data_IF_265059254414
#
_entry.id   IF_265059254414
#
_cell.length_a   1.000
_cell.length_b   1.000
_cell.length_c   1.000
_cell.angle_alpha   90.00
_cell.angle_beta   90.00
_cell.angle_gamma   90.00
#
_symmetry.space_group_name_H-M   'P 1'
#
loop_
_entity.id
_entity.type
_entity.pdbx_description
1 polymer ?
#
# COMPACT_ATOMS: atom_id res chain seq x y z
N UNK A 1 59.17 -21.45 17.13
CA UNK A 1 59.19 -22.73 17.33
C UNK A 1 58.36 -23.59 15.72
N UNK A 2 58.52 -24.07 14.69
CA UNK A 2 59.44 -25.10 14.54
C UNK A 2 59.29 -26.23 15.27
N UNK A 3 58.33 -27.21 13.82
CA UNK A 3 58.29 -28.97 13.68
C UNK A 3 57.02 -29.27 13.74
N UNK A 4 56.36 -29.96 13.30
CA UNK A 4 57.00 -30.82 11.76
C UNK A 4 56.11 -31.78 11.70
N UNK A 5 55.28 -31.82 11.14
CA UNK A 5 55.29 -33.37 10.08
C UNK A 5 55.01 -35.21 11.08
N UNK A 6 53.92 -35.83 10.85
CA UNK A 6 54.23 -37.43 10.30
C UNK A 6 53.20 -37.70 9.36
N UNK A 7 53.92 -37.98 8.29
CA UNK A 7 53.19 -39.47 7.39
C UNK A 7 52.45 -40.94 8.09
N UNK A 8 51.76 -41.71 7.99
CA UNK A 8 51.78 -42.64 8.06
C UNK A 8 51.12 -43.45 7.28
N UNK A 9 51.45 -44.79 6.34
CA UNK A 9 51.98 -45.56 5.16
C UNK A 9 50.60 -46.36 5.28
N UNK A 10 50.43 -47.34 4.15
CA UNK A 10 50.07 -48.65 4.31
C UNK A 10 48.22 -48.90 3.65
N UNK A 11 48.35 -49.77 2.70
CA UNK A 11 49.45 -50.78 2.29
C UNK A 11 48.63 -51.50 0.49
N UNK A 12 49.58 -51.95 -0.06
CA UNK A 12 49.47 -52.50 -1.33
C UNK A 12 48.73 -53.20 -1.75
N UNK A 13 48.59 -53.77 -2.95
CA UNK A 13 47.70 -55.25 -3.10
C UNK A 13 47.77 -55.14 -5.10
N UNK A 14 48.37 -55.82 -5.00
CA UNK A 14 49.11 -56.00 -6.51
C UNK A 14 47.35 -56.88 -7.35
N UNK A 15 47.01 -56.49 -8.34
CA UNK A 15 46.18 -57.33 -9.29
C UNK A 15 46.29 -57.27 -10.72
N UNK A 16 47.08 -58.15 -11.31
CA UNK A 16 47.57 -58.24 -12.71
C UNK A 16 46.70 -58.04 -14.31
N UNK A 17 47.39 -57.85 -14.89
CA UNK A 17 47.03 -57.23 -16.41
C UNK A 17 45.89 -58.05 -16.92
N UNK A 18 45.26 -57.35 -18.17
CA UNK A 18 44.89 -58.02 -19.47
C UNK A 18 44.62 -56.86 -20.66
N UNK A 19 45.61 -57.00 -21.88
CA UNK A 19 45.41 -56.22 -23.09
C UNK A 19 44.40 -57.28 -23.64
N UNK A 20 42.72 -56.26 -23.94
CA UNK A 20 42.53 -57.08 -25.18
C UNK A 20 42.24 -55.62 -26.35
N UNK A 21 42.55 -55.70 -27.14
CA UNK A 21 42.37 -54.52 -28.19
C UNK A 21 40.81 -54.48 -28.38
N UNK A 22 39.83 -54.26 -28.87
CA UNK A 22 38.15 -54.68 -30.14
C UNK A 22 37.49 -53.07 -30.02
N UNK A 23 37.30 -53.01 -30.96
CA UNK A 23 36.51 -52.50 -31.91
C UNK A 23 35.26 -51.10 -31.58
N UNK A 24 35.90 -50.10 -32.27
CA UNK A 24 34.79 -48.66 -32.06
C UNK A 24 33.69 -49.52 -32.48
N UNK A 25 32.49 -49.29 -31.61
CA UNK A 25 30.82 -49.30 -31.84
C UNK A 25 30.46 -48.02 -31.64
N UNK A 26 29.48 -47.55 -33.00
CA UNK A 26 28.52 -46.32 -33.11
C UNK A 26 27.78 -46.17 -31.83
N UNK A 27 27.96 -44.80 -31.07
CA UNK A 27 27.32 -44.69 -30.72
C UNK A 27 25.92 -43.96 -31.18
N UNK A 28 25.09 -45.04 -30.79
CA UNK A 28 23.45 -44.98 -30.99
C UNK A 28 22.97 -43.73 -30.23
N UNK A 29 22.53 -42.56 -30.92
CA UNK A 29 21.86 -41.56 -29.84
C UNK A 29 20.07 -42.17 -29.76
N UNK A 30 20.55 -42.35 -28.41
CA UNK A 30 19.10 -42.67 -27.59
C UNK A 30 18.53 -40.83 -27.71
N UNK A 31 17.81 -40.79 -28.62
CA UNK A 31 16.79 -39.58 -28.48
C UNK A 31 15.83 -39.50 -27.04
N UNK A 32 15.94 -38.96 -26.02
CA UNK A 32 15.89 -38.64 -24.94
C UNK A 32 14.52 -37.73 -25.74
N UNK A 33 13.09 -38.25 -25.81
CA UNK A 33 12.14 -37.26 -25.58
C UNK A 33 12.24 -36.57 -24.62
N UNK A 34 12.53 -35.31 -24.53
CA UNK A 34 12.10 -34.12 -23.91
C UNK A 34 10.33 -33.97 -23.94
N UNK A 35 9.88 -35.10 -23.36
CA UNK A 35 8.27 -34.43 -23.04
C UNK A 35 8.32 -33.13 -22.69
N UNK A 36 8.40 -31.90 -23.91
CA UNK A 36 8.19 -30.97 -23.79
C UNK A 36 7.13 -30.60 -22.45
N UNK A 37 7.47 -30.56 -21.56
CA UNK A 37 6.27 -30.25 -20.71
C UNK A 37 5.60 -28.57 -21.16
N UNK A 38 4.71 -29.06 -21.51
CA UNK A 38 3.53 -27.77 -21.71
C UNK A 38 3.75 -26.76 -20.85
N UNK A 39 4.27 -25.91 -21.07
CA UNK A 39 4.71 -24.56 -20.00
C UNK A 39 2.87 -24.32 -19.64
N UNK A 40 2.39 -24.55 -18.75
CA UNK A 40 0.38 -24.39 -18.68
C UNK A 40 0.90 -23.07 -19.06
N UNK A 41 -0.12 -22.24 -19.87
CA UNK A 41 0.36 -20.99 -20.41
C UNK A 41 -0.52 -20.15 -19.06
N UNK A 42 0.20 -19.47 -18.24
CA UNK A 42 0.03 -18.88 -17.49
C UNK A 42 -1.22 -18.07 -17.63
N UNK A 43 -2.21 -18.16 -17.17
CA UNK A 43 -3.40 -17.52 -17.16
C UNK A 43 -3.50 -16.06 -17.19
N UNK A 44 -2.83 -15.47 -17.68
CA UNK A 44 -2.78 -14.12 -18.15
C UNK A 44 -3.90 -13.26 -17.76
N UNK A 45 -3.98 -13.02 -16.01
CA UNK A 45 -4.86 -11.69 -15.90
C UNK A 45 -4.58 -10.32 -17.05
N UNK A 46 -6.04 -10.00 -17.34
CA UNK A 46 -5.77 -8.79 -18.36
C UNK A 46 -5.64 -7.90 -17.44
N UNK A 47 -4.83 -7.03 -18.10
CA UNK A 47 -4.38 -5.89 -16.95
C UNK A 47 -6.10 -4.34 -16.75
N UNK A 48 -5.56 -4.11 -15.83
CA UNK A 48 -6.54 -3.47 -15.07
C UNK A 48 -6.73 -1.93 -16.58
N UNK A 49 -8.13 -1.98 -16.74
CA UNK A 49 -8.20 -1.07 -17.68
C UNK A 49 -8.62 0.51 -17.95
N UNK A 50 -8.30 1.07 -15.95
CA UNK A 50 -8.09 2.28 -16.21
C UNK A 50 -7.45 2.93 -14.58
N UNK A 51 -6.75 3.55 -14.93
CA UNK A 51 -6.13 4.56 -13.54
C UNK A 51 -7.00 5.69 -13.14
N UNK A 52 -7.72 5.76 -11.82
CA UNK A 52 -8.54 6.56 -12.22
C UNK A 52 -7.66 7.56 -10.80
N UNK A 53 -7.69 9.06 -11.07
CA UNK A 53 -7.55 10.14 -9.76
C UNK A 53 -8.74 10.71 -9.05
N UNK A 54 -7.47 10.07 -7.53
CA UNK A 54 -8.30 9.88 -6.40
C UNK A 54 -7.83 11.40 -6.01
N UNK A 55 -8.99 12.46 -5.49
CA UNK A 55 -9.35 13.36 -4.64
C UNK A 55 -8.85 12.58 -2.99
N UNK A 56 -7.77 13.14 -1.98
CA UNK A 56 -7.57 12.77 -1.00
C UNK A 56 -8.46 13.15 0.09
N UNK A 57 -9.29 12.10 0.84
CA UNK A 57 -10.24 12.88 1.08
C UNK A 57 -11.95 12.82 1.17
N UNK A 58 -11.79 12.59 -0.34
CA UNK A 58 -12.63 12.63 -1.51
C UNK A 58 -13.80 11.11 -1.69
N UNK A 59 -14.79 11.45 -2.48
CA UNK A 59 -15.52 10.17 -2.60
C UNK A 59 -14.49 8.87 -3.44
N UNK A 60 -15.10 7.55 -3.24
CA UNK A 60 -14.89 6.59 -3.97
C UNK A 60 -14.49 6.45 -5.41
N UNK A 61 -13.80 5.79 -6.08
CA UNK A 61 -13.58 5.88 -7.13
C UNK A 61 -13.30 4.54 -8.03
N UNK A 62 -13.44 3.65 -9.24
CA UNK A 62 -13.29 2.48 -9.26
C UNK A 62 -11.97 2.15 -10.03
N UNK A 63 -11.83 0.74 -9.98
CA UNK A 63 -10.41 0.06 -10.74
C UNK A 63 -11.20 -0.75 -11.20
N UNK A 64 -11.20 -1.18 -12.65
CA UNK A 64 -11.79 -2.16 -13.10
C UNK A 64 -10.72 -3.14 -13.95
N UNK A 65 -11.01 -4.47 -13.71
CA UNK A 65 -10.06 -5.69 -13.77
C UNK A 65 -11.26 -6.35 -15.20
N UNK A 66 -11.05 -6.54 -16.21
CA UNK A 66 -11.35 -7.27 -17.23
C UNK A 66 -11.39 -8.63 -17.02
N UNK A 67 -12.29 -9.45 -17.65
CA UNK A 67 -12.91 -10.98 -17.70
C UNK A 67 -11.40 -10.88 -18.65
N UNK A 68 -10.92 -12.33 -18.66
CA UNK A 68 -10.51 -12.99 -19.32
C UNK A 68 -11.10 -13.97 -20.46
N UNK A 69 -12.25 -14.18 -20.75
CA UNK A 69 -13.44 -14.59 -21.26
C UNK A 69 -13.31 -15.87 -21.40
N UNK A 70 -12.94 -16.53 -20.11
CA UNK A 70 -12.62 -18.01 -19.98
C UNK A 70 -13.48 -18.70 -19.15
N UNK A 71 -13.92 -20.09 -19.11
CA UNK A 71 -14.06 -20.89 -17.89
C UNK A 71 -13.20 -21.25 -16.87
N UNK A 72 -13.72 -21.25 -15.52
CA UNK A 72 -12.98 -21.71 -14.83
C UNK A 72 -13.74 -23.07 -13.87
N UNK A 73 -13.00 -23.84 -13.79
CA UNK A 73 -13.03 -25.02 -13.57
C UNK A 73 -12.92 -25.87 -12.21
N UNK A 74 -12.46 -24.47 -11.07
CA UNK A 74 -12.37 -24.86 -9.65
C UNK A 74 -12.68 -23.45 -8.95
N UNK A 75 -13.07 -23.43 -7.64
CA UNK A 75 -12.80 -22.44 -6.48
C UNK A 75 -11.72 -21.46 -6.93
N UNK A 76 -11.93 -20.11 -6.57
CA UNK A 76 -11.07 -19.36 -7.07
C UNK A 76 -11.01 -18.36 -5.54
N UNK A 77 -9.29 -18.01 -5.26
CA UNK A 77 -9.27 -16.52 -4.04
C UNK A 77 -8.57 -15.74 -5.12
N UNK A 78 -9.24 -14.59 -4.34
CA UNK A 78 -8.50 -13.12 -4.13
C UNK A 78 -8.33 -12.39 -3.34
N UNK A 79 -6.88 -11.76 -3.55
CA UNK A 79 -6.48 -11.14 -3.01
C UNK A 79 -6.28 -9.94 -3.04
N UNK A 80 -6.64 -9.11 -2.38
CA UNK A 80 -6.11 -7.35 -2.88
C UNK A 80 -5.11 -6.70 -1.50
N UNK A 81 -4.29 -5.90 -2.03
CA UNK A 81 -3.77 -4.93 -1.51
C UNK A 81 -3.84 -3.54 -1.76
N UNK A 82 -4.19 -2.81 -1.03
CA UNK A 82 -4.57 -1.44 -1.31
C UNK A 82 -3.28 -0.51 -1.51
N UNK A 83 -3.46 0.17 -2.84
CA UNK A 83 -1.90 1.00 -2.97
C UNK A 83 -1.66 1.86 -1.71
N UNK A 84 -0.16 2.31 -1.20
CA UNK A 84 -0.27 3.39 -0.01
C UNK A 84 -0.85 4.66 -0.48
N UNK A 85 -1.62 5.06 0.74
CA UNK A 85 -2.52 6.13 1.12
C UNK A 85 -3.53 6.33 0.85
N UNK A 86 -4.42 4.77 0.41
CA UNK A 86 -5.69 4.65 0.05
C UNK A 86 -6.08 3.30 0.95
N UNK A 87 -7.71 3.17 0.71
CA UNK A 87 -8.25 2.15 1.18
C UNK A 87 -9.36 1.66 0.36
N UNK A 88 -9.45 0.12 0.44
CA UNK A 88 -10.59 -0.19 -0.46
C UNK A 88 -12.31 -0.07 0.53
N UNK A 89 -13.05 0.18 0.00
CA UNK A 89 -14.01 0.42 0.63
C UNK A 89 -15.05 -0.43 -0.08
N UNK A 90 -14.74 -1.47 -1.11
CA UNK A 90 -16.18 -2.12 -1.74
C UNK A 90 -15.24 -3.23 -3.11
N UNK A 91 -15.81 -4.01 -3.42
CA UNK A 91 -15.41 -5.00 -3.74
C UNK A 91 -16.72 -5.38 -4.80
N UNK A 92 -16.72 -5.48 -6.19
CA UNK A 92 -18.02 -6.13 -6.83
C UNK A 92 -17.52 -6.71 -7.60
N UNK A 93 -17.61 -8.21 -7.41
CA UNK A 93 -17.14 -9.25 -8.34
C UNK A 93 -18.25 -9.48 -9.14
N UNK A 94 -19.64 -9.60 -9.38
CA UNK A 94 -20.85 -9.61 -10.36
C UNK A 94 -20.97 -11.15 -9.92
N UNK A 95 -20.24 -11.93 -9.19
CA UNK A 95 -20.90 -13.09 -9.09
C UNK A 95 -21.90 -13.68 -9.21
N UNK A 96 -22.79 -14.32 -10.63
CA UNK A 96 -24.09 -14.50 -10.97
C UNK A 96 -24.26 -15.79 -10.81
N UNK A 97 -25.31 -16.22 -10.06
CA UNK A 97 -25.37 -17.59 -9.18
C UNK A 97 -24.94 -18.31 -8.25
N UNK A 98 -24.16 -17.70 -7.61
CA UNK A 98 -22.99 -18.00 -6.62
C UNK A 98 -22.68 -17.09 -5.68
N UNK A 99 -22.50 -17.46 -4.21
CA UNK A 99 -21.93 -16.78 -3.46
C UNK A 99 -19.99 -16.77 -3.49
N UNK A 100 -20.21 -15.12 -3.59
CA UNK A 100 -18.73 -14.48 -3.55
C UNK A 100 -18.61 -13.95 -2.17
N UNK A 101 -18.34 -14.34 -1.12
CA UNK A 101 -17.91 -13.84 0.21
C UNK A 101 -16.74 -12.75 0.14
N UNK A 102 -16.93 -11.20 -0.07
CA UNK A 102 -15.82 -10.44 0.61
C UNK A 102 -15.68 -10.10 1.89
N UNK A 103 -14.72 -9.64 2.26
CA UNK A 103 -13.92 -9.48 3.37
C UNK A 103 -13.11 -8.57 3.35
N UNK A 104 -13.36 -7.12 3.53
CA UNK A 104 -12.51 -6.07 3.76
C UNK A 104 -12.08 -5.70 4.64
N UNK A 105 -10.20 -5.64 5.22
CA UNK A 105 -9.99 -5.36 6.57
C UNK A 105 -10.71 -4.13 7.10
N UNK A 106 -10.73 -4.10 8.61
CA UNK A 106 -11.05 -3.01 8.97
C UNK A 106 -10.50 -1.57 9.07
N UNK A 107 -9.32 -1.76 8.60
CA UNK A 107 -8.24 -0.34 7.81
C UNK A 107 -8.46 -0.53 6.06
N UNK A 108 -9.16 -0.96 5.66
CA UNK A 108 -9.50 -1.14 4.53
C UNK A 108 -7.83 -1.09 3.26
N UNK A 109 -7.17 -1.77 4.27
CA UNK A 109 -5.64 -2.18 3.77
C UNK A 109 -5.29 -3.11 2.79
N UNK A 110 -6.57 -4.52 3.01
CA UNK A 110 -6.49 -5.37 2.54
C UNK A 110 -8.19 -5.75 2.11
N UNK A 111 -8.82 -6.44 0.82
CA UNK A 111 -9.71 -7.15 1.01
C UNK A 111 -9.21 -8.53 0.36
N UNK A 112 -10.25 -9.64 0.56
CA UNK A 112 -10.20 -10.82 0.01
C UNK A 112 -10.99 -11.08 -0.23
N UNK A 113 -11.49 -12.00 -1.18
CA UNK A 113 -13.05 -12.96 -1.81
C UNK A 113 -12.65 -14.17 -1.85
N UNK A 114 -13.37 -15.17 -2.02
CA UNK A 114 -13.36 -16.35 -2.59
C UNK A 114 -14.53 -16.23 -3.36
N UNK A 115 -14.37 -17.24 -4.44
CA UNK A 115 -15.16 -17.77 -6.06
C UNK A 115 -15.50 -19.40 -5.30
N UNK A 116 -16.55 -19.35 -5.10
CA UNK A 116 -16.81 -21.14 -4.39
C UNK A 116 -17.64 -22.06 -5.75
N UNK A 117 -17.80 -21.45 -6.48
CA UNK A 117 -18.30 -22.29 -7.74
C UNK A 117 -17.62 -22.91 -8.17
N UNK A 118 -17.83 -24.36 -8.30
CA UNK A 118 -16.90 -25.28 -8.93
C UNK A 118 -16.60 -24.94 -10.58
N UNK A 119 -17.68 -24.65 -10.97
CA UNK A 119 -17.72 -23.93 -12.71
C UNK A 119 -17.98 -22.64 -12.59
N UNK A 120 -17.49 -21.20 -12.85
CA UNK A 120 -17.95 -20.16 -13.11
C UNK A 120 -17.19 -19.30 -14.61
N UNK A 121 -18.00 -18.47 -15.24
CA UNK A 121 -17.65 -18.05 -16.47
C UNK A 121 -16.97 -16.33 -15.78
N UNK A 122 -15.51 -15.95 -16.15
CA UNK A 122 -15.20 -14.68 -15.85
C UNK A 122 -15.47 -14.12 -17.30
N UNK A 123 -16.48 -13.59 -17.14
CA UNK A 123 -17.83 -12.52 -18.34
C UNK A 123 -17.66 -11.47 -18.10
N UNK A 124 -17.73 -10.71 -16.88
CA UNK A 124 -17.60 -9.28 -16.59
C UNK A 124 -16.66 -8.56 -15.44
N UNK A 125 -16.61 -7.58 -15.38
CA UNK A 125 -15.20 -7.11 -14.95
C UNK A 125 -15.37 -7.02 -14.10
N UNK A 126 -14.47 -7.71 -12.45
CA UNK A 126 -14.22 -6.87 -11.11
C UNK A 126 -13.91 -5.73 -11.22
N UNK A 127 -14.87 -4.87 -10.14
CA UNK A 127 -14.65 -3.67 -9.65
C UNK A 127 -14.12 -3.49 -8.50
N UNK A 128 -12.66 -2.78 -8.51
CA UNK A 128 -12.66 -2.62 -7.01
C UNK A 128 -12.93 -0.83 -6.43
N UNK A 129 -13.53 -0.81 -5.47
CA UNK A 129 -13.86 0.40 -5.16
C UNK A 129 -12.87 1.64 -3.88
N UNK A 130 -12.06 1.91 -4.51
CA UNK A 130 -10.26 2.65 -3.54
C UNK A 130 -10.78 4.28 -3.46
N UNK A 131 -10.86 4.43 -1.74
CA UNK A 131 -10.87 6.26 -1.80
C UNK A 131 -9.01 6.28 -1.32
N UNK A 132 -8.80 7.84 -1.78
CA UNK A 132 -7.51 8.06 -0.74
C UNK A 132 -7.51 8.79 0.62
N UNK A 133 -6.88 8.56 1.14
CA UNK A 133 -6.94 8.65 2.90
C UNK A 133 -6.69 10.00 2.53
N UNK A 134 -6.90 10.79 3.72
CA UNK A 134 -6.81 12.33 3.71
C UNK A 134 -5.58 12.74 4.12
N UNK A 135 -4.10 11.78 4.87
CA UNK A 135 -2.95 11.79 4.98
C UNK A 135 -2.10 11.58 3.63
N UNK A 136 -2.75 11.11 2.67
CA UNK A 136 -2.16 11.33 1.23
C UNK A 136 -1.38 12.53 1.00
N UNK A 137 -0.62 12.38 0.51
CA UNK A 137 0.71 13.06 0.05
C UNK A 137 0.43 14.89 -0.50
N UNK A 138 0.84 15.55 -0.06
CA UNK A 138 0.64 17.21 -1.02
C UNK A 138 0.94 17.26 -2.38
N UNK A 139 1.95 16.24 -3.07
CA UNK A 139 2.45 16.54 -4.28
C UNK A 139 1.35 15.65 -4.86
N UNK A 140 1.03 14.42 -4.45
CA UNK A 140 0.09 13.39 -5.44
C UNK A 140 0.98 12.48 -5.60
N UNK A 141 1.01 11.89 -6.57
CA UNK A 141 1.45 10.97 -7.47
C UNK A 141 0.96 9.31 -7.92
N UNK A 142 1.11 8.76 -7.82
CA UNK A 142 1.04 7.67 -8.33
C UNK A 142 1.60 6.35 -7.57
N UNK A 143 0.78 5.54 -7.18
CA UNK A 143 0.41 4.97 -6.50
C UNK A 143 -0.24 3.10 -6.40
N UNK A 144 0.77 2.36 -6.51
CA UNK A 144 0.63 0.84 -6.75
C UNK A 144 0.22 0.19 -5.70
N UNK A 145 -0.58 -0.41 -5.75
CA UNK A 145 -0.80 -1.75 -4.68
C UNK A 145 -1.19 -3.42 -5.66
N UNK A 146 -1.50 -4.48 -5.15
CA UNK A 146 -1.98 -5.82 -5.77
C UNK A 146 -2.89 -6.00 -5.83
N UNK A 147 -3.52 -6.63 -7.07
CA UNK A 147 -4.76 -7.36 -7.58
C UNK A 147 -4.07 -8.80 -7.51
N UNK A 148 -4.39 -9.90 -6.71
CA UNK A 148 -4.24 -11.28 -6.87
C UNK A 148 -5.44 -12.22 -6.94
N UNK A 149 -5.37 -12.88 -8.26
CA UNK A 149 -6.47 -14.22 -8.67
C UNK A 149 -5.62 -15.31 -8.93
N UNK A 150 -5.89 -16.25 -7.61
CA UNK A 150 -5.15 -17.40 -7.95
C UNK A 150 -3.77 -17.83 -8.02
N UNK A 151 -3.18 -16.91 -7.51
CA UNK A 151 -1.86 -16.42 -7.76
C UNK A 151 -1.04 -15.34 -9.05
N UNK A 152 -2.11 -15.33 -10.02
CA UNK A 152 -1.65 -14.11 -10.92
C UNK A 152 -2.29 -13.16 -10.15
N UNK A 153 -0.56 -12.02 -10.37
CA UNK A 153 -0.40 -10.86 -9.59
C UNK A 153 -0.58 -9.89 -10.72
N UNK A 154 -1.52 -8.60 -10.20
CA UNK A 154 -1.63 -7.36 -10.64
C UNK A 154 -1.38 -6.46 -10.55
N UNK A 155 -1.20 -5.26 -10.84
CA UNK A 155 -0.69 -3.69 -10.59
C UNK A 155 -2.29 -3.47 -10.14
N UNK A 156 -2.37 -2.77 -9.00
CA UNK A 156 -3.73 -1.89 -8.66
C UNK A 156 -2.99 -0.21 -8.68
N UNK A 157 -3.16 0.06 -9.26
CA UNK A 157 -3.16 1.22 -9.17
C UNK A 157 -3.78 2.87 -9.54
N UNK A 158 -3.30 3.63 -9.36
CA UNK A 158 -4.27 4.61 -9.29
C UNK A 158 -2.95 6.42 -8.96
N UNK A 159 -4.21 6.92 -9.63
CA UNK A 159 -3.00 8.60 -9.06
C UNK A 159 -4.07 9.24 -8.18
N UNK A 160 -3.16 9.48 -7.33
CA UNK A 160 -3.57 11.11 -6.22
C UNK A 160 -3.36 12.16 -6.25
N UNK A 161 -4.10 12.87 -6.90
CA UNK A 161 -4.17 14.60 -7.26
C UNK A 161 -3.62 15.19 -6.02
N UNK A 162 -2.62 16.37 -6.82
CA UNK A 162 -2.02 17.21 -5.75
C UNK A 162 -2.99 17.90 -5.41
N UNK A 163 -2.58 18.23 -3.60
CA UNK A 163 -3.39 19.08 -2.72
C UNK A 163 -2.75 20.61 -2.49
N UNK A 164 -3.40 21.24 -1.52
CA UNK A 164 -3.95 22.08 -1.27
C UNK A 164 -3.03 21.98 0.24
N UNK A 165 -1.92 22.98 0.85
CA UNK A 165 -0.96 22.74 1.57
C UNK A 165 -2.53 23.45 2.96
N UNK A 166 -2.60 22.48 4.32
CA UNK A 166 -3.28 23.01 5.21
C UNK A 166 -2.38 23.60 5.94
N UNK A 167 -3.83 24.97 6.70
CA UNK A 167 -3.50 25.77 7.70
C UNK A 167 -4.43 25.69 8.85
N UNK A 168 -3.64 26.76 9.95
CA UNK A 168 -4.88 26.40 11.36
C UNK A 168 -5.39 28.09 11.11
N UNK A 169 -6.42 28.39 10.63
CA UNK A 169 -7.14 29.42 9.91
C UNK A 169 -7.56 30.29 11.24
N UNK A 170 -6.40 31.28 11.61
CA UNK A 170 -6.81 32.17 12.23
C UNK A 170 -5.03 33.42 12.56
N UNK A 171 -5.45 34.18 13.76
CA UNK A 171 -4.37 35.19 13.88
C UNK A 171 -3.55 34.47 15.17
N UNK A 172 -1.34 34.07 14.52
CA UNK A 172 -1.61 33.56 15.25
C UNK A 172 -0.43 34.41 16.07
N UNK A 173 0.29 33.86 17.11
CA UNK A 173 1.20 34.92 17.66
C UNK A 173 2.46 33.89 18.77
N UNK A 174 4.08 34.41 18.64
CA UNK A 174 4.49 33.84 19.95
C UNK A 174 4.21 34.33 21.17
N UNK A 175 4.29 33.37 22.28
CA UNK A 175 3.82 33.23 23.74
C UNK A 175 5.38 34.52 23.93
N UNK A 176 5.31 35.35 25.14
CA UNK A 176 6.51 36.14 25.45
C UNK A 176 6.64 35.43 26.95
N UNK A 177 8.02 34.75 27.59
CA UNK A 177 8.88 34.64 26.67
C UNK A 177 9.18 33.64 25.63
N UNK A 178 9.41 33.67 24.24
CA UNK A 178 9.32 32.68 23.43
C UNK A 178 9.37 30.92 23.80
N UNK A 179 8.99 30.17 23.28
CA UNK A 179 9.31 28.83 23.50
C UNK A 179 7.95 28.08 24.33
N UNK A 180 7.00 28.70 24.71
CA UNK A 180 5.64 28.80 25.50
C UNK A 180 4.56 28.31 25.00
N UNK A 181 5.17 28.10 23.32
CA UNK A 181 4.40 27.71 22.61
C UNK A 181 3.27 28.68 21.69
N UNK A 182 2.23 28.99 20.42
CA UNK A 182 1.31 29.70 20.09
C UNK A 182 0.30 30.20 20.23
N UNK A 183 0.17 31.37 20.66
CA UNK A 183 -1.14 31.80 20.96
C UNK A 183 -1.90 32.47 19.85
N UNK A 184 -3.18 31.93 20.50
CA UNK A 184 -4.56 32.15 18.89
C UNK A 184 -5.07 33.37 19.83
N UNK A 185 -4.75 34.40 19.00
CA UNK A 185 -5.74 35.87 18.68
C UNK A 185 -6.77 36.09 18.30
N UNK A 186 -7.21 35.49 17.42
CA UNK A 186 -8.12 35.36 16.49
C UNK A 186 -8.09 34.07 15.76
N UNK A 187 -9.63 33.66 15.54
CA UNK A 187 -9.98 32.91 14.48
C UNK A 187 -10.56 32.82 13.67
N UNK A 188 -10.15 32.92 12.45
CA UNK A 188 -10.99 32.93 10.58
C UNK A 188 -12.59 32.61 11.28
N UNK A 189 -13.40 33.70 11.11
CA UNK A 189 -14.79 32.90 11.34
C UNK A 189 -15.49 32.44 10.27
N UNK A 190 -15.90 31.21 10.45
CA UNK A 190 -16.08 29.64 9.19
C UNK A 190 -15.64 29.37 8.92
N UNK A 191 -14.42 29.12 9.22
CA UNK A 191 -13.44 28.33 9.16
C UNK A 191 -13.71 27.03 9.93
N UNK A 192 -12.90 25.95 9.10
CA UNK A 192 -12.68 24.63 9.80
C UNK A 192 -12.31 24.67 11.39
N UNK A 193 -11.16 25.22 11.75
CA UNK A 193 -10.27 25.66 12.92
C UNK A 193 -11.51 26.35 13.58
N UNK A 194 -12.29 27.01 13.39
CA UNK A 194 -13.34 27.67 14.46
C UNK A 194 -14.45 26.22 14.60
N UNK A 195 -14.76 25.33 13.55
CA UNK A 195 -15.53 24.91 14.20
C UNK A 195 -15.79 23.68 15.05
N UNK A 196 -13.62 23.39 14.83
CA UNK A 196 -13.23 22.42 15.93
C UNK A 196 -12.94 22.84 17.39
N UNK A 197 -13.33 24.15 17.23
CA UNK A 197 -13.46 24.57 18.73
C UNK A 197 -12.05 25.44 19.34
N UNK A 198 -11.50 25.43 18.18
CA UNK A 198 -9.90 26.56 18.95
C UNK A 198 -10.92 27.69 19.05
N UNK A 199 -10.35 28.51 20.06
CA UNK A 199 -10.85 29.26 20.74
C UNK A 199 -9.49 30.66 20.62
N UNK A 200 -9.67 31.93 20.87
CA UNK A 200 -9.07 32.76 20.92
C UNK A 200 -8.49 33.01 22.72
N UNK A 201 -7.56 32.92 23.02
CA UNK A 201 -6.41 32.80 24.21
C UNK A 201 -5.87 31.24 24.02
N UNK A 202 -6.55 30.44 23.47
CA UNK A 202 -5.43 29.09 23.61
C UNK A 202 -4.15 29.25 23.60
N UNK A 203 -3.20 28.92 23.52
CA UNK A 203 -2.12 28.34 23.40
C UNK A 203 -1.44 27.17 23.01
N UNK A 204 -1.18 27.38 21.86
CA UNK A 204 -1.05 25.85 20.93
C UNK A 204 0.04 25.03 21.31
N UNK A 205 0.28 24.06 21.45
CA UNK A 205 1.90 23.47 22.68
C UNK A 205 2.08 22.39 21.37
N UNK A 206 1.08 21.49 20.46
CA UNK A 206 1.71 20.35 19.97
C UNK A 206 0.42 20.34 18.54
N UNK A 207 0.84 20.23 17.38
CA UNK A 207 0.61 19.39 16.57
C UNK A 207 1.00 17.88 15.68
N UNK A 208 -0.24 17.10 15.80
CA UNK A 208 0.55 15.60 15.29
C UNK A 208 0.96 15.06 15.86
N UNK A 209 1.40 15.32 17.26
CA UNK A 209 2.14 14.89 18.30
C UNK A 209 3.92 15.41 18.22
N UNK A 210 3.96 16.54 17.71
CA UNK A 210 4.85 17.34 17.01
C UNK A 210 4.83 18.49 18.26
N UNK A 211 5.94 18.78 18.23
CA UNK A 211 6.22 20.38 19.45
C UNK A 211 6.03 21.16 19.05
N UNK A 212 5.48 22.27 19.09
CA UNK A 212 5.04 24.03 18.27
C UNK A 212 5.73 25.17 19.51
N UNK A 213 6.66 25.26 19.77
CA UNK A 213 7.01 26.24 20.57
C UNK A 213 7.28 27.56 20.27
N UNK A 214 7.40 27.69 18.48
CA UNK A 214 6.95 29.01 17.96
C UNK A 214 5.60 28.71 17.02
N UNK A 215 6.08 29.84 16.41
CA UNK A 215 4.90 29.94 15.15
C UNK A 215 6.02 29.20 13.44
N UNK A 216 6.77 29.66 13.88
CA UNK A 216 7.89 29.19 12.77
C UNK A 216 7.70 26.77 12.93
N UNK A 217 7.88 26.87 13.89
CA UNK A 217 7.80 25.63 14.36
C UNK A 217 6.42 24.85 14.14
N UNK A 218 4.99 25.55 14.55
CA UNK A 218 4.44 25.16 13.73
C UNK A 218 3.63 25.17 12.02
N UNK A 219 4.38 26.35 11.37
CA UNK A 219 3.91 26.36 10.28
C UNK A 219 5.09 25.00 9.55
N UNK A 220 6.21 24.68 10.24
CA UNK A 220 6.97 23.90 9.85
C UNK A 220 6.54 22.45 10.20
N UNK A 221 5.39 22.15 10.98
CA UNK A 221 5.08 21.34 10.90
C UNK A 221 3.51 21.04 10.52
N UNK A 222 2.99 21.77 10.17
CA UNK A 222 2.06 22.10 9.25
C UNK A 222 2.45 21.92 7.44
N UNK A 223 3.69 22.41 7.16
CA UNK A 223 4.07 22.34 5.79
C UNK A 223 4.20 20.70 5.53
N UNK A 224 3.59 20.60 4.16
CA UNK A 224 3.53 19.14 3.79
C UNK A 224 2.12 18.36 4.02
N UNK A 225 1.38 18.97 5.19
CA UNK A 225 -0.19 18.92 5.68
C UNK A 225 -1.14 19.31 4.94
N UNK A 226 -1.77 18.54 4.61
CA UNK A 226 -2.86 18.44 3.40
C UNK A 226 -4.06 19.09 4.02
N UNK A 227 -4.41 20.07 3.35
CA UNK A 227 -6.22 20.72 4.00
C UNK A 227 -7.23 19.67 4.17
N UNK A 228 -8.05 19.71 5.29
CA UNK A 228 -9.06 19.03 4.71
C UNK A 228 -8.82 17.65 5.84
N UNK A 229 -7.21 17.24 5.75
CA UNK A 229 -7.05 16.19 6.98
C UNK A 229 -6.83 17.12 8.59
N UNK A 230 -7.75 15.51 9.30
CA UNK A 230 -7.87 16.32 10.76
C UNK A 230 -6.56 15.71 11.48
N UNK A 231 -5.99 16.91 11.98
CA UNK A 231 -4.84 16.40 13.22
C UNK A 231 -5.16 16.87 14.61
N UNK A 232 -4.36 15.49 15.39
CA UNK A 232 -4.64 16.25 16.47
C UNK A 232 -3.84 17.39 16.93
N UNK A 233 -4.74 18.29 17.72
CA UNK A 233 -4.03 19.40 17.98
C UNK A 233 -4.04 19.68 20.10
N UNK A 234 -2.91 19.90 21.09
CA UNK A 234 -2.85 20.28 22.04
C UNK A 234 -2.73 21.82 22.09
N UNK A 235 -3.95 22.16 22.93
CA UNK A 235 -4.12 23.54 23.21
C UNK A 235 -3.93 23.98 25.12
N UNK A 236 -3.53 24.68 25.36
CA UNK A 236 -3.35 24.90 26.82
C UNK A 236 -4.46 26.20 26.56
N UNK A 237 -5.79 26.08 27.67
CA UNK A 237 -6.84 26.30 27.75
C UNK A 237 -7.07 26.99 29.14
N UNK A 238 -6.71 28.32 30.00
CA UNK A 238 -6.78 28.61 31.06
C UNK A 238 -6.47 28.41 31.95
N UNK A 239 -5.21 27.56 31.50
CA UNK A 239 -3.99 26.96 31.76
C UNK A 239 -4.00 24.89 31.95
N UNK A 240 -5.16 24.38 31.63
CA UNK A 240 -5.60 23.17 31.53
C UNK A 240 -4.94 22.69 29.93
N UNK A 241 -4.53 21.53 29.63
CA UNK A 241 -4.41 20.72 28.08
C UNK A 241 -5.39 20.41 27.81
N UNK A 242 -6.02 20.98 26.62
CA UNK A 242 -7.30 20.58 25.66
C UNK A 242 -6.91 19.84 24.73
N UNK A 243 -7.16 18.83 24.27
CA UNK A 243 -6.95 18.47 22.82
C UNK A 243 -7.97 18.57 21.55
N UNK A 244 -7.97 18.94 21.10
CA UNK A 244 -8.61 19.18 19.60
C UNK A 244 -8.32 18.33 18.25
N UNK A 245 -9.04 17.90 17.81
CA UNK A 245 -9.30 17.21 16.08
C UNK A 245 -9.86 18.48 14.97
N UNK A 246 -8.63 19.10 14.85
CA UNK A 246 -8.86 20.36 13.30
C UNK A 246 -8.48 19.39 12.28
N UNK A 247 -9.37 19.86 11.58
CA UNK A 247 -9.44 19.46 10.17
C UNK A 247 -8.34 21.03 9.20
N UNK A 248 -7.66 20.79 8.48
CA UNK A 248 -6.84 22.11 8.47
C UNK A 248 -7.51 22.66 7.16
N UNK A 249 -7.62 24.16 7.65
CA UNK A 249 -8.19 24.76 5.89
C UNK A 249 -7.27 24.91 5.18
N UNK A 250 -8.03 25.19 4.36
CA UNK A 250 -7.21 25.09 2.43
C UNK A 250 -6.24 26.70 2.84
N UNK A 251 -4.69 26.56 2.29
CA UNK A 251 -3.94 28.27 2.28
C UNK A 251 -4.52 28.94 1.57
N UNK A 252 -4.81 30.58 1.26
CA UNK A 252 -5.60 31.06 0.69
C UNK A 252 -5.36 31.21 -0.45
#
# INVERSE_FOLDING_TARGET
MIRKFRRAYGVLALGTALFAAGAAVPATAFSASAAASASSQVRSLPPQQNVPDLAAGGPAKTVDYPPDGQRHHQPESITIQAPPYTRIVGLDLRCTGMLCPVQIAGDGKSATAQITGSNWDFTRPFTVHVVADSDAPLAGGTFTGSFTLNGVTQPLTVHISPGIQGIIAGNLKNTSPAGGGVRVLAVDPGSSTEAAGLLPGDVITEVAGILTPTVNDLDAVLSGKRSGATYRVVVKRAGALVTLQIPLDPEP
#
